data_IF_675035410816
#
_entry.id   IF_675035410816
#
_cell.length_a   1.000
_cell.length_b   1.000
_cell.length_c   1.000
_cell.angle_alpha   90.00
_cell.angle_beta   90.00
_cell.angle_gamma   90.00
#
_symmetry.space_group_name_H-M   'P 1'
#
loop_
_entity.id
_entity.type
_entity.pdbx_description
1 polymer ?
#
# COMPACT_ATOMS: atom_id res chain seq x y z
N UNK A 1 5.61 2.12 -18.43
CA UNK A 1 5.14 0.91 -17.90
C UNK A 1 6.08 0.71 -16.13
N UNK A 2 5.74 1.14 -15.36
CA UNK A 2 6.11 0.48 -14.03
C UNK A 2 6.53 -1.17 -13.98
N UNK A 3 8.04 -1.28 -14.53
CA UNK A 3 7.87 -3.22 -14.26
C UNK A 3 8.03 -3.17 -12.39
N UNK A 4 7.15 -3.93 -12.13
CA UNK A 4 6.97 -4.62 -10.51
C UNK A 4 7.60 -5.81 -10.66
N UNK A 5 8.93 -5.80 -10.25
CA UNK A 5 10.18 -6.58 -10.52
C UNK A 5 9.70 -7.96 -9.50
N UNK A 6 8.40 -9.23 -9.38
CA UNK A 6 8.13 -9.89 -7.98
C UNK A 6 8.79 -11.24 -8.16
N UNK A 7 10.03 -11.40 -7.30
CA UNK A 7 11.27 -12.37 -7.73
C UNK A 7 10.02 -13.12 -6.22
N UNK A 8 9.91 -14.56 -6.73
CA UNK A 8 9.62 -15.31 -5.67
C UNK A 8 9.76 -16.24 -5.52
N UNK A 9 10.98 -16.22 -4.58
CA UNK A 9 11.60 -16.88 -3.93
C UNK A 9 11.36 -18.22 -2.93
N UNK A 10 11.66 -19.64 -3.01
CA UNK A 10 10.96 -20.29 -2.14
C UNK A 10 11.85 -19.98 -0.60
N UNK A 11 11.65 -20.65 0.34
CA UNK A 11 12.12 -20.23 1.63
C UNK A 11 12.95 -20.29 2.14
N UNK A 12 14.32 -21.09 1.47
CA UNK A 12 15.73 -21.53 1.58
C UNK A 12 16.53 -20.90 1.03
N UNK A 13 17.13 -19.36 1.85
CA UNK A 13 18.40 -18.73 1.15
C UNK A 13 17.98 -18.19 0.02
N UNK A 14 17.78 -16.53 0.10
CA UNK A 14 18.17 -15.58 -0.80
C UNK A 14 18.93 -15.26 -1.74
N UNK A 15 18.73 -16.45 -3.02
CA UNK A 15 20.00 -15.84 -3.94
C UNK A 15 19.04 -15.36 -5.41
N UNK A 16 19.32 -14.00 -5.71
CA UNK A 16 18.35 -13.52 -6.46
C UNK A 16 19.49 -13.82 -8.13
N UNK A 17 18.51 -14.77 -8.85
CA UNK A 17 18.86 -15.35 -9.87
C UNK A 17 18.47 -14.89 -11.14
N UNK A 18 19.45 -13.59 -11.73
CA UNK A 18 19.82 -13.06 -12.76
C UNK A 18 18.80 -13.52 -13.98
N UNK A 19 19.13 -15.07 -14.41
CA UNK A 19 18.71 -15.67 -15.28
C UNK A 19 17.23 -16.37 -15.42
N UNK A 20 16.52 -15.49 -14.53
CA UNK A 20 14.74 -15.39 -14.83
C UNK A 20 14.63 -14.92 -15.77
N UNK A 21 13.98 -15.31 -17.05
CA UNK A 21 13.60 -15.08 -18.12
C UNK A 21 12.46 -13.81 -18.07
N UNK A 22 12.38 -12.98 -18.81
CA UNK A 22 11.57 -11.96 -19.34
C UNK A 22 10.06 -12.18 -18.96
N UNK A 23 9.92 -13.40 -19.83
CA UNK A 23 8.26 -13.99 -20.12
C UNK A 23 7.81 -14.79 -18.82
N UNK A 24 8.74 -15.00 -17.94
CA UNK A 24 8.33 -15.45 -16.27
C UNK A 24 8.31 -14.45 -15.08
N UNK A 25 7.72 -13.52 -15.79
CA UNK A 25 7.44 -12.23 -15.23
C UNK A 25 6.18 -12.08 -15.53
N UNK A 26 5.37 -11.52 -14.53
CA UNK A 26 3.69 -11.09 -13.86
C UNK A 26 3.70 -9.89 -14.11
N UNK A 27 3.56 -9.22 -14.93
CA UNK A 27 2.67 -7.55 -14.89
C UNK A 27 1.23 -7.31 -14.12
N UNK A 28 1.39 -7.05 -12.75
CA UNK A 28 0.53 -7.28 -11.49
C UNK A 28 -0.53 -5.81 -12.10
N UNK A 29 -0.26 -4.82 -12.43
CA UNK A 29 -0.39 -3.48 -12.57
C UNK A 29 0.14 -2.65 -13.78
N UNK A 30 -0.80 -2.34 -14.85
CA UNK A 30 -0.42 -1.65 -15.60
C UNK A 30 -1.07 -0.26 -16.16
N UNK A 31 -0.69 0.55 -17.04
CA UNK A 31 -0.91 1.97 -17.39
C UNK A 31 -2.56 1.45 -18.01
N UNK A 32 -3.72 1.76 -17.69
CA UNK A 32 -4.81 1.72 -18.57
C UNK A 32 -5.77 0.94 -17.25
N UNK A 33 -5.19 0.11 -16.63
CA UNK A 33 -6.30 -1.32 -15.46
C UNK A 33 -6.66 -0.53 -14.89
N UNK A 34 -8.26 -0.87 -14.68
CA UNK A 34 -9.43 -0.42 -14.12
C UNK A 34 -9.52 1.35 -14.71
N UNK A 35 -9.10 1.83 -15.33
CA UNK A 35 -8.94 2.88 -16.21
C UNK A 35 -8.27 3.60 -15.42
N UNK A 36 -6.98 3.45 -14.52
CA UNK A 36 -6.15 4.29 -14.01
C UNK A 36 -5.29 4.14 -14.96
N UNK A 37 -4.53 5.82 -14.67
CA UNK A 37 -3.18 6.05 -15.52
C UNK A 37 -1.92 5.55 -15.32
N UNK A 38 -1.48 5.32 -14.05
CA UNK A 38 -0.30 5.34 -13.09
C UNK A 38 -0.62 4.29 -12.01
N UNK A 39 0.55 3.74 -11.81
CA UNK A 39 0.75 2.53 -10.40
C UNK A 39 1.69 2.60 -9.83
N UNK A 40 2.07 3.09 -8.57
CA UNK A 40 3.12 3.28 -7.94
C UNK A 40 3.60 2.93 -6.41
N UNK A 41 4.43 2.83 -5.98
CA UNK A 41 4.54 2.35 -4.15
C UNK A 41 4.21 0.97 -4.14
N UNK A 42 4.80 0.00 -4.82
CA UNK A 42 4.23 -1.60 -4.65
C UNK A 42 4.91 -2.02 -3.17
N UNK A 43 4.06 -2.41 -2.77
CA UNK A 43 4.37 -3.06 -1.22
C UNK A 43 4.07 -4.94 -1.61
N UNK A 44 4.72 -5.89 -1.13
CA UNK A 44 4.09 -7.31 -0.92
C UNK A 44 4.60 -7.45 0.11
N UNK A 45 3.46 -8.73 1.05
CA UNK A 45 3.82 -9.57 1.98
C UNK A 45 3.15 -11.20 1.72
N UNK A 46 4.01 -12.15 2.29
CA UNK A 46 3.72 -13.37 2.87
C UNK A 46 2.25 -13.13 3.97
N UNK A 47 1.05 -13.53 3.37
CA UNK A 47 -0.07 -13.47 4.51
C UNK A 47 0.39 -14.74 5.21
N UNK A 48 -0.56 -15.22 6.28
CA UNK A 48 -0.22 -16.41 7.26
C UNK A 48 -0.78 -17.46 6.82
N UNK A 49 -1.97 -17.85 5.67
CA UNK A 49 -1.97 -18.93 5.08
C UNK A 49 -0.88 -19.58 3.78
N UNK A 50 0.10 -18.59 3.08
CA UNK A 50 1.12 -18.20 2.48
C UNK A 50 0.59 -17.61 1.34
N UNK A 51 -0.24 -17.47 1.08
CA UNK A 51 -1.01 -16.45 -0.02
C UNK A 51 -0.01 -14.80 -0.11
N UNK A 52 0.69 -14.91 -1.30
CA UNK A 52 1.01 -13.17 -1.36
C UNK A 52 0.13 -12.28 -2.04
N UNK A 53 0.34 -11.41 -1.40
CA UNK A 53 -0.52 -10.12 -0.95
C UNK A 53 0.39 -9.04 -1.64
N UNK A 54 0.60 -7.97 -2.61
CA UNK A 54 0.58 -6.89 -3.27
C UNK A 54 -0.27 -6.21 -3.24
N UNK A 55 -0.09 -4.70 -2.93
CA UNK A 55 -0.33 -3.37 -2.90
C UNK A 55 -0.05 -2.33 -3.33
N UNK A 56 -1.06 -1.13 -4.04
CA UNK A 56 -0.18 -0.41 -4.89
C UNK A 56 -1.03 1.40 -4.38
N UNK A 57 -0.38 2.18 -4.72
CA UNK A 57 -0.88 3.22 -5.75
C UNK A 57 -1.51 3.14 -7.00
N UNK A 58 -3.07 3.26 -6.80
CA UNK A 58 -3.67 3.66 -8.02
C UNK A 58 -3.83 5.07 -8.76
N UNK A 59 -3.01 5.36 -9.36
CA UNK A 59 -3.36 7.06 -9.79
C UNK A 59 -4.00 7.27 -10.92
N UNK A 60 -5.15 7.97 -10.56
CA UNK A 60 -6.16 7.87 -11.73
C UNK A 60 -5.20 8.94 -12.53
N UNK A 61 -5.29 10.60 -12.33
CA UNK A 61 -5.26 11.56 -13.37
C UNK A 61 -4.10 11.48 -13.88
N UNK A 62 -3.01 11.44 -12.78
CA UNK A 62 -1.38 12.12 -12.69
C UNK A 62 -0.47 10.98 -12.40
N UNK A 63 0.61 11.61 -12.52
CA UNK A 63 1.47 10.77 -11.51
C UNK A 63 2.18 11.11 -10.48
N UNK A 64 1.77 12.95 -9.94
CA UNK A 64 1.82 13.48 -8.31
C UNK A 64 1.24 12.45 -7.30
N UNK A 65 2.32 12.39 -6.42
CA UNK A 65 1.59 12.09 -5.08
C UNK A 65 1.14 13.23 -4.49
N UNK A 66 0.20 12.80 -3.11
CA UNK A 66 -0.49 13.62 -2.21
C UNK A 66 -0.37 14.96 -2.60
N UNK A 67 -1.34 15.85 -2.74
CA UNK A 67 -2.90 15.65 -2.60
C UNK A 67 -3.28 15.37 -4.25
N UNK A 68 -3.90 14.38 -4.60
CA UNK A 68 -4.03 13.77 -5.74
C UNK A 68 -5.17 13.02 -5.84
N UNK A 69 -5.67 12.53 -6.62
CA UNK A 69 -6.85 11.45 -7.33
C UNK A 69 -6.21 9.94 -6.81
N UNK A 70 -5.98 9.48 -5.97
CA UNK A 70 -5.36 8.04 -5.17
C UNK A 70 -5.82 7.39 -4.75
N UNK A 71 -6.08 6.07 -5.14
CA UNK A 71 -6.60 4.79 -4.20
C UNK A 71 -5.74 3.92 -3.99
N UNK A 72 -5.47 3.34 -2.98
CA UNK A 72 -5.11 2.04 -2.28
C UNK A 72 -5.68 0.82 -2.49
N UNK A 73 -5.22 0.32 -3.17
CA UNK A 73 -5.38 -1.46 -3.62
C UNK A 73 -4.74 -2.30 -3.48
N UNK A 74 -4.95 -3.52 -3.56
CA UNK A 74 -4.35 -4.88 -3.50
C UNK A 74 -5.11 -5.78 -4.39
N UNK A 75 -4.13 -6.32 -4.82
CA UNK A 75 -4.44 -7.89 -5.28
C UNK A 75 -3.19 -9.03 -4.52
N UNK A 76 -4.31 -10.04 -4.68
CA UNK A 76 -3.81 -11.59 -3.73
C UNK A 76 -3.45 -12.91 -5.04
N UNK A 77 -2.97 -13.81 -4.86
CA UNK A 77 -2.14 -15.09 -5.57
C UNK A 77 -1.99 -15.86 -4.28
N UNK A 78 -2.70 -16.62 -4.51
CA UNK A 78 -2.74 -18.25 -3.82
C UNK A 78 -1.90 -19.35 -4.83
N UNK A 79 -1.28 -19.31 -5.57
CA UNK A 79 -0.61 -20.18 -6.23
C UNK A 79 0.95 -19.98 -6.37
N UNK A 80 1.81 -19.08 -5.43
CA UNK A 80 2.78 -18.47 -5.75
C UNK A 80 2.94 -17.44 -6.80
N UNK A 81 1.83 -16.49 -7.16
CA UNK A 81 2.52 -15.35 -7.93
C UNK A 81 2.01 -16.11 -9.84
N UNK A 82 1.46 -17.31 -9.75
CA UNK A 82 1.44 -17.27 -11.00
C UNK A 82 0.03 -16.79 -11.27
N UNK A 83 -1.06 -16.49 -10.89
CA UNK A 83 -2.03 -16.29 -10.77
C UNK A 83 -2.87 -15.10 -9.84
N UNK A 84 -3.44 -14.15 -10.02
CA UNK A 84 -3.92 -12.95 -9.09
C UNK A 84 -5.22 -12.94 -9.33
N UNK A 85 -5.85 -12.43 -8.28
CA UNK A 85 -6.74 -12.13 -7.86
C UNK A 85 -7.42 -10.42 -9.15
N UNK A 86 -8.32 -10.64 -8.70
CA UNK A 86 -9.08 -8.70 -9.22
C UNK A 86 -8.47 -7.98 -8.39
N UNK A 87 -8.45 -6.90 -8.80
CA UNK A 87 -8.38 -5.71 -7.92
C UNK A 87 -9.40 -5.36 -7.13
N UNK A 88 -8.72 -5.14 -5.80
CA UNK A 88 -9.12 -4.63 -4.46
C UNK A 88 -9.36 -3.56 -4.19
N UNK A 89 -10.06 -2.37 -4.04
CA UNK A 89 -9.91 -0.95 -3.02
C UNK A 89 -9.75 -1.08 -1.49
N UNK A 90 -8.70 -0.80 -1.22
CA UNK A 90 -8.70 -0.54 0.20
C UNK A 90 -8.71 0.43 0.72
N UNK A 91 -8.10 1.47 0.39
CA UNK A 91 -9.12 3.09 0.48
C UNK A 91 -8.80 3.84 -0.74
N UNK A 92 -9.21 5.13 -0.51
CA UNK A 92 -9.53 6.39 -1.65
C UNK A 92 -10.93 6.66 -2.28
N UNK A 93 -11.33 5.28 -2.78
CA UNK A 93 -12.73 5.53 -3.16
C UNK A 93 -13.39 6.94 -4.46
N UNK A 94 -12.74 7.29 -5.02
CA UNK A 94 -12.82 8.29 -6.20
C UNK A 94 -12.56 9.51 -5.48
N UNK A 95 -12.00 9.80 -4.80
CA UNK A 95 -11.72 11.27 -3.69
C UNK A 95 -10.56 12.03 -4.62
N UNK A 96 -10.64 13.49 -4.49
CA UNK A 96 -9.80 14.23 -4.96
C UNK A 96 -8.28 14.85 -3.76
N UNK A 97 -8.59 13.83 -3.07
CA UNK A 97 -8.12 13.87 -1.69
C UNK A 97 -7.49 12.47 -1.44
N UNK A 98 -7.12 11.95 -2.53
CA UNK A 98 -7.02 10.32 -1.85
C UNK A 98 -6.25 10.19 -0.72
N UNK A 99 -6.15 8.56 -0.88
CA UNK A 99 -5.14 7.97 -0.34
C UNK A 99 -3.97 6.99 -0.84
N UNK A 100 -2.51 7.29 -0.16
CA UNK A 100 -1.74 6.80 -1.37
C UNK A 100 -0.03 6.28 0.04
N UNK A 101 0.89 5.87 -0.88
CA UNK A 101 1.89 5.15 -0.72
C UNK A 101 2.06 3.99 0.86
N UNK A 102 1.27 3.02 0.68
CA UNK A 102 0.96 1.86 1.18
C UNK A 102 2.41 0.96 1.57
N UNK A 103 2.24 0.49 3.02
CA UNK A 103 3.29 -0.67 3.63
C UNK A 103 2.28 -1.20 4.19
N UNK A 104 2.54 -2.64 3.61
CA UNK A 104 1.87 -3.66 4.22
C UNK A 104 2.86 -4.49 5.07
N UNK A 105 2.11 -5.14 6.22
CA UNK A 105 2.71 -5.99 7.14
C UNK A 105 1.54 -7.11 7.61
N UNK A 106 2.46 -8.57 8.18
CA UNK A 106 1.82 -9.20 8.48
C UNK A 106 2.36 -8.87 10.12
N UNK A 107 1.13 -8.97 10.97
CA UNK A 107 1.34 -8.70 12.58
C UNK A 107 1.26 -10.43 12.97
N UNK A 108 2.34 -10.95 12.85
CA UNK A 108 2.65 -12.66 13.37
C UNK A 108 1.73 -12.78 14.65
N UNK A 109 1.52 -12.22 15.79
CA UNK A 109 0.96 -12.33 16.38
C UNK A 109 -0.92 -12.63 16.62
N UNK A 110 -1.56 -12.41 15.52
CA UNK A 110 -2.56 -12.24 15.33
C UNK A 110 -3.20 -13.02 14.01
N UNK A 111 -1.51 -12.91 12.87
CA UNK A 111 -2.04 -13.72 11.46
C UNK A 111 -2.87 -12.33 10.20
N UNK A 112 -3.46 -11.27 11.20
CA UNK A 112 -3.79 -10.29 10.26
C UNK A 112 -2.64 -9.22 9.56
N UNK A 113 -3.14 -9.16 8.50
CA UNK A 113 -2.53 -8.01 7.28
C UNK A 113 -3.26 -6.69 8.23
N UNK A 114 -1.70 -5.56 7.51
CA UNK A 114 -2.15 -4.22 8.32
C UNK A 114 -1.76 -3.67 7.02
N UNK A 115 -2.41 -2.78 6.40
CA UNK A 115 -2.23 -1.79 5.62
C UNK A 115 -1.84 -0.24 5.80
N UNK A 116 -1.05 0.24 5.99
CA UNK A 116 -0.85 1.66 6.76
C UNK A 116 -0.44 2.43 5.47
N UNK A 117 -1.18 3.46 5.09
CA UNK A 117 -0.90 4.75 4.13
C UNK A 117 -1.34 5.63 4.52
N UNK A 118 -0.68 6.75 4.13
CA UNK A 118 -1.33 8.43 3.99
C UNK A 118 -2.53 8.67 3.15
N UNK A 119 -3.12 9.88 3.55
CA UNK A 119 -4.38 10.75 3.41
C UNK A 119 -4.36 12.06 3.41
N UNK A 120 -5.27 12.63 2.50
CA UNK A 120 -5.49 14.31 2.75
C UNK A 120 -4.47 14.87 1.88
N UNK A 121 -3.85 15.74 2.50
CA UNK A 121 -2.51 16.48 1.55
C UNK A 121 -1.23 15.92 1.77
N UNK A 122 -0.46 16.39 1.41
CA UNK A 122 0.74 15.84 0.49
C UNK A 122 1.64 16.47 1.56
N UNK A 123 3.00 15.90 1.91
CA UNK A 123 3.77 16.56 3.04
C UNK A 123 3.87 17.47 2.52
N UNK A 124 3.98 18.32 1.70
CA UNK A 124 4.80 19.42 1.93
C UNK A 124 3.28 20.44 2.03
N UNK A 125 2.18 20.50 1.82
CA UNK A 125 1.19 20.98 2.26
C UNK A 125 0.49 20.64 3.94
N UNK A 126 1.54 19.64 4.40
CA UNK A 126 1.14 19.40 5.43
C UNK A 126 1.47 20.60 6.52
N UNK A 127 0.81 20.52 7.94
CA UNK A 127 1.27 21.84 8.74
C UNK A 127 0.36 21.56 9.83
N UNK A 128 0.12 22.70 10.73
CA UNK A 128 -0.59 22.00 12.45
C UNK A 128 -2.15 21.97 11.72
N UNK A 129 -2.69 22.61 11.13
CA UNK A 129 -4.12 22.95 11.08
C UNK A 129 -4.60 22.24 10.04
N UNK A 130 -3.77 21.64 9.35
CA UNK A 130 -4.07 20.74 8.06
C UNK A 130 -2.95 19.79 7.85
N UNK A 131 -3.30 18.76 8.57
CA UNK A 131 -1.94 17.09 8.58
C UNK A 131 -2.43 16.22 7.31
N UNK A 132 -1.21 16.08 6.85
CA UNK A 132 -1.46 14.69 6.52
C UNK A 132 -1.72 13.27 7.54
N UNK A 133 -2.74 12.69 7.04
CA UNK A 133 -2.95 11.54 8.03
C UNK A 133 -2.39 10.39 7.62
N UNK A 134 -2.26 9.73 8.85
CA UNK A 134 -2.03 8.00 8.86
C UNK A 134 -2.89 7.61 9.06
N UNK A 135 -3.39 6.29 8.22
CA UNK A 135 -4.50 5.50 7.93
C UNK A 135 -3.97 4.05 8.09
N UNK A 136 -4.67 3.25 8.92
CA UNK A 136 -4.75 1.85 9.00
C UNK A 136 -5.74 1.16 8.55
N UNK A 137 -5.50 -0.11 7.47
CA UNK A 137 -6.52 -0.81 7.16
C UNK A 137 -6.44 -1.87 7.25
N UNK A 138 -7.20 -2.82 7.92
CA UNK A 138 -6.60 -4.32 8.39
C UNK A 138 -7.99 -5.42 7.53
N UNK A 139 -7.18 -6.87 7.53
CA UNK A 139 -7.66 -7.71 6.92
C UNK A 139 -7.47 -8.95 7.86
N UNK A 140 -8.80 -9.48 7.83
CA UNK A 140 -8.34 -10.84 8.61
C UNK A 140 -8.63 -12.03 8.32
N UNK A 141 -8.57 -11.81 7.49
CA UNK A 141 -9.36 -13.40 5.80
C UNK A 141 -7.90 -13.28 4.56
N UNK A 142 -6.44 -12.67 4.85
CA UNK A 142 -5.58 -13.30 4.27
C UNK A 142 -5.36 -12.05 2.64
N UNK A 143 -6.21 -10.80 3.09
CA UNK A 143 -5.99 -9.94 2.03
C UNK A 143 -6.90 -10.04 1.21
N UNK A 144 -8.30 -10.64 1.39
CA UNK A 144 -9.40 -10.44 0.68
C UNK A 144 -10.24 -10.09 1.28
N UNK A 145 -10.46 -9.35 2.12
CA UNK A 145 -11.39 -7.84 2.12
C UNK A 145 -10.18 -7.60 3.30
N UNK A 146 -10.81 -5.93 3.29
CA UNK A 146 -10.53 -4.97 4.55
C UNK A 146 -11.59 -4.37 4.85
N UNK A 147 -11.04 -3.56 6.45
CA UNK A 147 -12.10 -3.30 6.95
C UNK A 147 -11.69 -1.57 6.44
N UNK A 148 -12.95 -0.35 6.82
CA UNK A 148 -12.35 0.88 6.67
C UNK A 148 -11.16 1.48 7.13
N UNK A 149 -10.78 2.47 6.49
CA UNK A 149 -9.82 3.26 7.25
C UNK A 149 -9.72 3.76 8.35
N UNK A 150 -9.07 3.61 9.28
CA UNK A 150 -8.99 4.12 10.61
C UNK A 150 -7.82 4.84 10.83
N UNK A 151 -7.69 6.42 11.31
CA UNK A 151 -7.30 7.05 11.12
C UNK A 151 -6.08 7.45 12.86
N UNK A 152 -5.18 7.10 12.59
CA UNK A 152 -4.05 7.20 13.50
C UNK A 152 -3.17 7.81 13.88
N UNK A 153 -3.30 9.23 13.48
CA UNK A 153 -2.24 10.30 12.85
C UNK A 153 -1.89 10.69 14.60
N UNK A 154 -3.33 11.33 15.06
CA UNK A 154 -2.61 11.78 16.56
C UNK A 154 -2.19 10.61 17.57
N UNK A 155 -2.06 9.32 17.37
CA UNK A 155 -1.07 8.11 17.73
C UNK A 155 0.79 8.48 17.35
N UNK A 156 0.84 8.66 16.27
CA UNK A 156 2.09 8.85 15.25
C UNK A 156 2.62 10.25 15.32
N UNK A 157 1.90 11.61 15.25
CA UNK A 157 2.52 13.15 15.56
C UNK A 157 1.55 13.87 15.65
N UNK A 158 1.67 15.00 15.61
CA UNK A 158 0.66 16.47 15.68
C UNK A 158 0.31 16.92 17.03
N UNK A 159 -0.55 18.14 17.24
CA UNK A 159 -0.39 18.25 18.18
C UNK A 159 -1.47 17.39 19.74
N UNK A 160 -2.36 16.58 19.35
CA UNK A 160 -2.38 15.69 19.64
C UNK A 160 -1.96 14.19 20.43
N UNK A 161 -0.69 14.33 19.73
CA UNK A 161 -0.02 13.43 20.05
C UNK A 161 0.78 13.24 21.81
N UNK A 162 0.17 11.67 21.90
CA UNK A 162 1.33 11.44 23.45
C UNK A 162 2.31 12.02 23.75
N UNK A 163 3.14 11.79 22.81
CA UNK A 163 4.99 12.00 22.77
C UNK A 163 4.95 13.58 22.00
N UNK A 164 5.45 14.57 23.22
CA UNK A 164 5.72 15.25 23.14
C UNK A 164 6.76 16.44 22.55
N UNK A 165 7.44 15.47 21.68
CA UNK A 165 8.52 16.26 20.42
C UNK A 165 7.69 15.48 19.19
N UNK A 166 6.79 14.76 19.14
CA UNK A 166 6.26 14.47 17.81
C UNK A 166 4.64 15.08 17.74
N UNK A 167 4.45 16.10 18.58
CA UNK A 167 3.66 17.05 19.31
C UNK A 167 3.52 18.38 18.04
N UNK A 168 5.14 18.31 17.36
CA UNK A 168 5.89 19.38 16.57
C UNK A 168 6.22 19.13 14.92
N UNK A 169 5.55 17.69 14.59
CA UNK A 169 5.48 16.46 13.57
C UNK A 169 4.14 17.11 13.11
N UNK A 170 4.36 17.42 11.32
CA UNK A 170 3.25 17.37 10.93
C UNK A 170 3.43 16.61 9.39
N UNK A 171 4.11 15.55 9.37
CA UNK A 171 3.75 14.08 8.25
C UNK A 171 5.00 12.95 9.01
N UNK A 172 4.36 11.86 8.36
CA UNK A 172 5.56 10.46 8.23
C UNK A 172 5.03 9.71 7.22
N UNK A 173 5.99 9.14 6.72
CA UNK A 173 5.99 8.21 5.51
C UNK A 173 5.48 6.51 6.29
N UNK A 174 4.82 5.76 5.27
CA UNK A 174 4.62 4.71 6.17
C UNK A 174 5.05 3.31 4.64
N UNK A 175 6.01 3.69 3.81
CA UNK A 175 6.61 2.95 2.87
C UNK A 175 8.38 3.15 3.24
#
# INVERSE_FOLDING_TARGET
GLFLFLVVLPCNGFTFDPSIPLEERVLLFDMGDGGSRFYRIPGIVTAADGSLVVVADRRWDKINDLPAHIDVVSRRSEDNGKTWSETVTIAGEGTTVGCGDPAIVLDKRTGHLLCIFASGNGLWQSGENNLMRINISKSVDNGKTWNAPVDITSQIYGKDCPDKIRRYWYGAFAS
#
